data_IF_214214392922
#
_entry.id   IF_214214392922
#
_cell.length_a   1.000
_cell.length_b   1.000
_cell.length_c   1.000
_cell.angle_alpha   90.00
_cell.angle_beta   90.00
_cell.angle_gamma   90.00
#
_symmetry.space_group_name_H-M   'P 1'
#
loop_
_entity.id
_entity.type
_entity.pdbx_description
1 polymer ?
#
# COMPACT_ATOMS: atom_id res chain seq x y z
N UNK A 1 -7.71 12.55 -7.01
CA UNK A 1 -8.55 12.44 -5.80
C UNK A 1 -8.54 14.06 -5.54
N UNK A 2 -7.57 14.60 -5.77
CA UNK A 2 -6.94 15.89 -5.39
C UNK A 2 -7.37 17.36 -6.01
N UNK A 3 -7.88 17.01 -7.22
CA UNK A 3 -8.69 17.89 -7.76
C UNK A 3 -9.94 17.84 -7.71
N UNK A 4 -10.70 16.95 -7.17
CA UNK A 4 -12.33 16.22 -6.89
C UNK A 4 -12.80 15.98 -8.07
N UNK A 5 -12.34 15.98 -9.48
CA UNK A 5 -12.81 15.87 -10.81
C UNK A 5 -12.70 13.85 -10.80
N UNK A 6 -13.95 13.39 -10.84
CA UNK A 6 -13.85 12.03 -10.93
C UNK A 6 -13.12 11.21 -12.33
N UNK A 7 -13.57 12.27 -13.73
CA UNK A 7 -12.96 11.28 -14.33
C UNK A 7 -11.08 11.49 -14.70
N UNK A 8 -11.01 12.32 -14.20
CA UNK A 8 -9.49 12.49 -13.55
C UNK A 8 -8.93 11.64 -13.23
N UNK A 9 -9.65 11.46 -12.07
CA UNK A 9 -9.27 10.37 -11.18
C UNK A 9 -9.26 9.20 -11.70
N UNK A 10 -10.40 8.53 -12.40
CA UNK A 10 -10.14 7.48 -12.94
C UNK A 10 -9.21 7.11 -14.03
N UNK A 11 -8.52 8.22 -14.59
CA UNK A 11 -7.57 8.52 -15.64
C UNK A 11 -6.74 8.30 -14.72
N UNK A 12 -6.03 8.89 -13.53
CA UNK A 12 -5.10 9.12 -12.73
C UNK A 12 -4.67 7.24 -12.02
N UNK A 13 -5.87 6.88 -11.93
CA UNK A 13 -5.88 5.03 -11.41
C UNK A 13 -5.50 4.26 -12.57
N UNK A 14 -6.21 4.35 -13.44
CA UNK A 14 -5.68 3.76 -14.89
C UNK A 14 -4.36 3.98 -14.86
N UNK A 15 -3.40 5.13 -14.98
CA UNK A 15 -2.14 5.39 -15.35
C UNK A 15 -1.56 4.76 -14.13
N UNK A 16 -1.84 4.89 -13.04
CA UNK A 16 -0.87 4.04 -11.86
C UNK A 16 -1.20 2.70 -12.04
N UNK A 17 -2.03 2.28 -11.95
CA UNK A 17 -2.26 0.60 -12.64
C UNK A 17 -1.61 0.22 -13.21
N UNK A 18 -1.26 0.99 -14.57
CA UNK A 18 -0.66 0.66 -15.95
C UNK A 18 0.89 0.60 -15.34
N UNK A 19 1.46 1.99 -14.59
CA UNK A 19 2.78 1.76 -14.66
C UNK A 19 3.26 0.55 -12.97
N UNK A 20 2.44 0.31 -11.85
CA UNK A 20 2.60 -0.54 -10.92
C UNK A 20 2.91 -1.43 -11.76
N UNK A 21 2.45 -2.32 -12.79
CA UNK A 21 2.53 -3.33 -13.58
C UNK A 21 3.44 -3.15 -14.05
N UNK A 22 4.11 -2.67 -14.77
CA UNK A 22 5.58 -2.40 -15.24
C UNK A 22 6.55 -2.65 -14.26
N UNK A 23 6.54 -1.93 -12.74
CA UNK A 23 7.24 -1.83 -12.02
C UNK A 23 7.34 -2.81 -11.07
N UNK A 24 6.35 -3.72 -11.07
CA UNK A 24 6.23 -5.17 -10.46
C UNK A 24 6.81 -6.39 -11.59
N UNK A 25 6.60 -6.22 -13.14
CA UNK A 25 7.32 -7.00 -13.65
C UNK A 25 9.29 -6.68 -13.66
N UNK A 26 8.88 -5.73 -13.58
CA UNK A 26 10.60 -4.98 -13.13
C UNK A 26 11.45 -6.13 -12.04
N UNK A 27 10.25 -6.15 -10.92
CA UNK A 27 10.88 -6.58 -9.79
C UNK A 27 10.85 -7.88 -9.66
N UNK A 28 9.94 -9.09 -10.61
CA UNK A 28 10.01 -9.77 -10.73
C UNK A 28 11.08 -10.46 -11.58
N UNK A 29 11.56 -10.34 -12.50
CA UNK A 29 12.78 -10.35 -13.12
C UNK A 29 13.60 -9.92 -12.18
N UNK A 30 13.97 -9.46 -11.26
CA UNK A 30 14.98 -9.53 -10.36
C UNK A 30 15.18 -9.87 -9.22
N UNK A 31 13.82 -10.82 -8.90
CA UNK A 31 13.69 -12.28 -8.11
C UNK A 31 13.21 -11.21 -6.69
N UNK A 32 12.72 -10.46 -6.71
CA UNK A 32 12.31 -9.11 -5.76
C UNK A 32 10.77 -9.31 -5.18
N UNK A 33 10.61 -8.60 -3.97
CA UNK A 33 9.19 -8.54 -3.69
C UNK A 33 8.58 -6.86 -3.72
N UNK A 34 7.52 -6.96 -3.42
CA UNK A 34 7.09 -5.88 -3.78
C UNK A 34 5.56 -5.50 -2.24
N UNK A 35 5.58 -4.23 -1.52
CA UNK A 35 4.35 -4.17 -0.98
C UNK A 35 3.88 -3.19 -1.42
N UNK A 36 2.58 -3.29 -1.85
CA UNK A 36 1.64 -2.31 -2.73
C UNK A 36 0.35 -1.29 -1.30
N UNK A 37 0.70 -0.21 -0.89
CA UNK A 37 -0.45 0.31 0.09
C UNK A 37 -0.22 1.82 -0.27
N UNK A 38 -0.95 2.60 0.62
CA UNK A 38 -1.28 3.95 0.63
C UNK A 38 -0.67 4.25 2.08
N UNK A 39 -0.38 5.70 2.00
CA UNK A 39 -0.03 6.69 2.99
C UNK A 39 -1.99 7.05 4.17
N UNK A 40 -2.73 7.50 2.82
CA UNK A 40 -4.08 7.72 3.04
C UNK A 40 -4.97 7.86 2.07
N UNK A 41 -6.38 7.86 2.64
CA UNK A 41 -7.21 7.43 1.85
C UNK A 41 -7.28 9.14 1.12
N UNK A 42 -8.07 8.95 -0.58
CA UNK A 42 -8.33 10.32 -0.89
C UNK A 42 -9.38 9.75 -2.10
N UNK A 43 -8.99 9.07 -3.30
CA UNK A 43 -9.71 8.78 -4.46
C UNK A 43 -10.75 7.93 -3.97
N UNK A 44 -11.09 7.37 -2.92
CA UNK A 44 -12.34 6.26 -2.70
C UNK A 44 -13.38 7.29 -2.25
N UNK A 45 -13.25 8.26 -1.71
CA UNK A 45 -13.91 9.62 -1.27
C UNK A 45 -14.35 10.76 -2.17
N UNK A 46 -14.60 10.60 -3.48
CA UNK A 46 -15.02 12.16 -4.62
C UNK A 46 -15.73 12.96 -3.80
N UNK A 47 -16.92 12.46 -3.53
CA UNK A 47 -17.65 13.38 -3.29
C UNK A 47 -18.29 13.56 -1.54
N UNK A 48 -18.52 14.61 -1.14
CA UNK A 48 -19.28 14.79 0.76
C UNK A 48 -20.45 15.23 0.23
N UNK A 49 -21.37 14.99 0.82
CA UNK A 49 -23.01 15.60 0.53
C UNK A 49 -23.08 16.85 -1.09
N UNK A 50 -22.56 16.04 -1.52
CA UNK A 50 -23.14 16.20 -2.76
C UNK A 50 -22.03 17.08 -3.61
N UNK A 51 -20.82 17.43 -2.83
CA UNK A 51 -19.76 18.51 -3.03
C UNK A 51 -18.31 17.69 -3.20
N UNK A 52 -17.60 17.92 -4.24
CA UNK A 52 -16.39 17.49 -4.71
C UNK A 52 -15.48 17.61 -3.31
N UNK A 53 -14.89 16.44 -2.92
CA UNK A 53 -14.13 15.84 -1.84
C UNK A 53 -12.72 15.89 -2.21
N UNK A 54 -11.89 16.93 -1.81
CA UNK A 54 -10.62 16.59 -2.28
C UNK A 54 -9.54 16.23 -1.17
N UNK A 55 -9.96 16.42 0.20
CA UNK A 55 -9.39 16.24 1.26
C UNK A 55 -8.67 14.90 1.21
N UNK A 56 -7.70 14.19 2.19
CA UNK A 56 -6.92 13.25 2.54
C UNK A 56 -8.37 12.72 3.73
N UNK A 57 -8.41 11.35 3.25
CA UNK A 57 -9.85 10.55 4.31
C UNK A 57 -8.60 9.65 5.17
N UNK A 58 -9.05 9.78 6.47
CA UNK A 58 -8.64 8.40 7.44
C UNK A 58 -9.49 7.45 7.32
N UNK A 59 -9.88 6.93 5.98
CA UNK A 59 -10.62 5.80 6.17
C UNK A 59 -9.01 4.55 5.65
N UNK A 60 -9.11 3.84 6.03
CA UNK A 60 -8.04 2.43 6.12
C UNK A 60 -7.83 1.97 4.36
N UNK A 61 -6.37 1.81 4.55
CA UNK A 61 -6.19 1.42 2.78
C UNK A 61 -5.87 -0.26 2.82
N UNK A 62 -5.72 -0.10 1.54
CA UNK A 62 -5.14 -1.50 1.27
C UNK A 62 -3.61 -1.97 1.33
N UNK A 63 -3.46 -2.71 2.13
CA UNK A 63 -1.84 -3.61 2.02
C UNK A 63 -1.81 -4.53 1.13
N UNK A 64 -0.94 -5.07 0.33
CA UNK A 64 -0.43 -6.09 -0.39
C UNK A 64 0.64 -6.24 -0.49
N UNK A 65 1.14 -7.77 -0.46
CA UNK A 65 2.38 -8.28 -0.31
C UNK A 65 2.13 -8.67 -1.92
N UNK A 66 3.32 -8.70 -2.75
CA UNK A 66 3.69 -9.08 -3.86
C UNK A 66 5.19 -9.97 -4.02
N UNK A 67 4.76 -11.49 -4.28
CA UNK A 67 6.34 -12.34 -4.46
C UNK A 67 6.56 -12.58 -2.93
N UNK A 68 5.41 -12.74 -2.03
CA UNK A 68 6.24 -13.09 -0.77
C UNK A 68 5.62 -14.31 -0.51
N UNK A 69 3.88 -14.56 -1.13
CA UNK A 69 3.32 -15.90 -0.58
C UNK A 69 3.00 -16.19 0.87
N UNK A 70 3.10 -15.16 1.72
CA UNK A 70 2.68 -15.04 2.98
C UNK A 70 1.64 -13.90 3.28
N UNK A 71 0.30 -14.48 4.37
CA UNK A 71 -0.73 -13.50 4.93
C UNK A 71 -0.15 -12.66 5.33
N UNK A 72 -0.65 -11.35 5.13
CA UNK A 72 -0.68 -10.24 6.13
C UNK A 72 -1.62 -10.20 6.93
N UNK A 73 -1.08 -9.32 8.28
CA UNK A 73 -2.33 -8.98 9.13
C UNK A 73 -2.44 -7.89 9.44
N UNK A 74 -3.83 -7.14 9.61
CA UNK A 74 -4.65 -5.29 10.05
C UNK A 74 -3.38 -5.22 10.75
N UNK A 75 -2.98 -3.78 10.27
CA UNK A 75 -2.59 -2.68 11.31
C UNK A 75 -2.32 -1.56 10.89
N UNK A 76 -0.99 -0.94 11.26
CA UNK A 76 -0.77 0.84 10.50
C UNK A 76 0.49 0.56 10.04
N UNK A 77 0.59 2.04 9.24
CA UNK A 77 1.43 2.37 8.54
C UNK A 77 2.76 2.19 9.20
N UNK A 78 3.28 2.57 11.08
CA UNK A 78 4.09 2.23 11.35
C UNK A 78 4.62 0.43 11.34
N UNK A 79 4.40 -0.60 11.17
CA UNK A 79 4.16 -1.60 10.78
C UNK A 79 4.82 -1.92 9.55
N UNK A 80 4.74 -0.95 8.63
CA UNK A 80 5.12 -1.39 7.26
C UNK A 80 6.71 -1.45 7.45
N UNK A 81 7.60 -1.08 7.85
CA UNK A 81 9.39 -1.00 7.82
C UNK A 81 9.65 -2.39 8.88
N UNK A 82 8.82 -2.29 9.43
CA UNK A 82 9.16 -3.94 10.21
C UNK A 82 8.77 -4.81 9.88
N UNK A 83 7.82 -5.29 8.70
CA UNK A 83 7.41 -6.15 7.94
C UNK A 83 8.94 -5.90 6.64
N UNK A 84 9.22 -5.29 6.43
CA UNK A 84 9.79 -5.06 5.21
C UNK A 84 11.23 -5.90 5.71
N UNK A 85 11.80 -5.32 6.95
CA UNK A 85 13.14 -5.83 7.88
C UNK A 85 13.02 -7.53 7.63
N UNK A 86 11.52 -8.15 8.14
CA UNK A 86 11.33 -9.40 8.47
C UNK A 86 11.45 -10.14 6.86
N UNK A 87 10.57 -9.37 5.88
CA UNK A 87 11.11 -10.12 4.90
C UNK A 87 12.03 -10.08 4.11
N UNK A 88 13.41 -8.61 4.58
CA UNK A 88 14.69 -9.19 4.19
C UNK A 88 15.77 -9.81 5.04
N UNK A 89 14.89 -10.70 6.52
CA UNK A 89 15.65 -11.57 7.73
C UNK A 89 16.74 -10.91 8.18
N UNK A 90 16.47 -9.41 8.39
CA UNK A 90 16.92 -7.85 9.63
C UNK A 90 16.75 -8.23 10.15
N UNK A 91 16.96 -8.04 11.34
CA UNK A 91 16.70 -7.66 13.06
C UNK A 91 15.60 -5.97 12.94
N UNK A 92 15.06 -5.82 13.79
CA UNK A 92 14.18 -4.27 14.01
C UNK A 92 14.95 -3.91 14.98
N UNK A 93 15.41 -2.86 14.78
CA UNK A 93 16.14 -1.50 15.61
C UNK A 93 14.86 -1.61 16.89
N UNK A 94 15.25 -1.42 17.94
CA UNK A 94 14.66 -1.20 19.56
C UNK A 94 13.86 -0.02 19.68
N UNK A 95 14.42 1.17 18.69
CA UNK A 95 13.34 2.44 18.90
C UNK A 95 12.57 2.27 17.65
N UNK A 96 12.28 1.17 16.97
CA UNK A 96 11.37 1.16 15.98
C UNK A 96 9.84 0.13 16.90
N UNK A 97 9.04 0.92 17.01
CA UNK A 97 7.70 0.23 17.39
C UNK A 97 6.63 -0.05 17.38
N UNK A 98 6.52 -0.53 15.71
CA UNK A 98 6.02 -1.49 15.04
C UNK A 98 5.72 -2.29 14.97
N UNK A 99 4.81 -3.79 14.23
CA UNK A 99 5.48 -5.06 14.32
C UNK A 99 5.05 -5.31 12.90
N UNK A 100 5.99 -6.64 12.42
CA UNK A 100 5.38 -7.19 10.97
C UNK A 100 4.20 -7.60 11.11
N UNK A 101 3.81 -7.05 9.80
CA UNK A 101 2.39 -8.05 9.23
C UNK A 101 1.89 -9.33 8.90
N UNK A 102 3.29 -9.52 8.54
CA UNK A 102 3.34 -11.17 8.53
C UNK A 102 2.78 -12.19 9.35
N UNK A 103 2.30 -12.67 8.93
CA UNK A 103 1.60 -13.87 9.76
C UNK A 103 2.40 -15.13 9.62
N UNK A 104 2.41 -15.31 11.07
CA UNK A 104 3.19 -16.29 11.04
C UNK A 104 2.67 -17.82 11.17
N UNK A 105 3.85 -18.94 10.65
CA UNK A 105 3.23 -20.16 10.19
C UNK A 105 2.57 -20.10 9.01
N UNK A 106 2.44 -18.86 8.01
CA UNK A 106 1.79 -18.98 6.79
C UNK A 106 2.55 -19.60 5.75
N UNK A 107 2.34 -20.35 5.12
CA UNK A 107 3.29 -21.30 4.23
C UNK A 107 2.36 -21.41 3.09
#
# INVERSE_FOLDING_TARGET
GHTGVFSAAVRAVETVDTCVGRVLAAIAQAGGRAIITADHGNAECMEKDGVPFTQHTTNPVPVLLVGGGNALRNGALCDLAPTMLALLGLPQPPEMTGRSLLCAGSK
#
